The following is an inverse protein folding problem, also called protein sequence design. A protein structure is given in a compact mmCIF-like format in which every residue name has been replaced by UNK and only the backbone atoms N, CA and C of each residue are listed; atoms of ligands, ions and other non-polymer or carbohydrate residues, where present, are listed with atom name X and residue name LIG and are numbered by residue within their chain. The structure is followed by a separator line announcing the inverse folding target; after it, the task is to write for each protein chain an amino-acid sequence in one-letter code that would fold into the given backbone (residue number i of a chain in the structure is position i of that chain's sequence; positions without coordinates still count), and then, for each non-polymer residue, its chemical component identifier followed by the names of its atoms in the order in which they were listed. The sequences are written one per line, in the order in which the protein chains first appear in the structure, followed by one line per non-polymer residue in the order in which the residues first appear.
data_IF_950373731568
#
_entry.id   IF_950373731568
#
_cell.length_a   1.000
_cell.length_b   1.000
_cell.length_c   1.000
_cell.angle_alpha   90.00
_cell.angle_beta   90.00
_cell.angle_gamma   90.00
#
_symmetry.space_group_name_H-M   'P 1'
#
loop_
_entity.id
_entity.type
_entity.pdbx_description
1 polymer ?
#
# COMPACT_ATOMS: atom_id res chain seq x y z
N UNK A 1 2.96 1.90 12.05
CA UNK A 1 2.31 1.69 12.74
C UNK A 1 1.12 0.59 13.40
N UNK A 2 1.32 0.17 14.50
CA UNK A 2 0.29 -1.34 14.38
C UNK A 2 -0.81 -1.29 15.96
N UNK A 3 -1.17 -0.82 15.68
CA UNK A 3 -2.42 -0.49 17.11
C UNK A 3 -3.74 -2.26 16.72
N UNK A 4 -3.65 -2.89 18.32
CA UNK A 4 -4.49 -4.17 18.36
C UNK A 4 -5.56 -3.71 19.42
N UNK A 5 -6.64 -4.11 19.43
CA UNK A 5 -7.73 -3.91 19.98
C UNK A 5 -8.35 -5.05 20.30
N UNK A 6 -7.84 -5.51 21.60
CA UNK A 6 -8.01 -6.78 22.38
C UNK A 6 -9.53 -7.49 22.49
N UNK A 7 -10.47 -7.69 22.93
CA UNK A 7 -11.61 -7.58 23.44
C UNK A 7 -12.10 -9.27 23.43
N UNK A 8 -13.26 -9.95 24.71
CA UNK A 8 -13.86 -11.18 24.49
C UNK A 8 -15.27 -10.75 24.56
N UNK A 9 -15.86 -11.64 23.67
CA UNK A 9 -16.65 -11.51 22.79
C UNK A 9 -17.85 -12.15 23.67
N UNK A 10 -18.75 -11.46 24.21
CA UNK A 10 -20.25 -11.84 25.34
C UNK A 10 -21.33 -12.02 24.42
N UNK A 11 -21.30 -10.67 23.66
CA UNK A 11 -22.35 -10.40 22.75
C UNK A 11 -22.06 -9.45 21.14
N UNK A 12 -22.97 -8.90 20.64
CA UNK A 12 -23.22 -8.54 19.20
C UNK A 12 -22.83 -6.66 19.52
N UNK A 13 -23.09 -6.46 20.50
CA UNK A 13 -23.21 -4.77 20.68
C UNK A 13 -21.92 -4.37 21.11
N UNK A 14 -20.72 -5.27 21.80
CA UNK A 14 -19.92 -5.50 22.03
C UNK A 14 -18.80 -4.82 20.78
N UNK A 15 -19.27 -5.66 19.54
CA UNK A 15 -18.57 -5.79 18.37
C UNK A 15 -18.29 -4.20 17.95
N UNK A 16 -19.92 -3.49 17.92
CA UNK A 16 -19.69 -1.79 17.72
C UNK A 16 -19.06 -1.08 18.20
N UNK A 17 -18.93 -1.23 19.40
CA UNK A 17 -18.02 -0.77 20.43
C UNK A 17 -16.60 -0.65 20.35
N UNK A 18 -16.31 -1.55 19.72
CA UNK A 18 -14.97 -1.92 19.32
C UNK A 18 -14.05 -1.62 18.37
N UNK A 19 -15.15 -1.76 17.33
CA UNK A 19 -15.08 -0.96 16.18
C UNK A 19 -15.18 0.63 16.45
N UNK A 20 -15.39 1.53 17.34
CA UNK A 20 -15.36 2.60 17.64
C UNK A 20 -14.50 3.32 18.31
N UNK A 21 -14.28 2.54 19.26
CA UNK A 21 -12.93 2.53 20.62
C UNK A 21 -11.38 2.31 19.17
N UNK A 22 -11.11 1.42 18.79
CA UNK A 22 -10.12 1.23 17.45
C UNK A 22 -10.38 2.45 16.89
N UNK A 23 -11.57 3.03 16.29
CA UNK A 23 -11.34 4.33 15.36
C UNK A 23 -11.17 5.50 16.12
N UNK A 24 -11.98 5.75 16.97
CA UNK A 24 -11.29 6.79 17.79
C UNK A 24 -10.09 6.71 18.62
N UNK A 25 -9.29 5.62 18.88
CA UNK A 25 -7.87 5.53 19.02
C UNK A 25 -6.78 5.84 17.12
N UNK A 26 -7.37 5.77 16.36
CA UNK A 26 -6.95 6.35 15.32
C UNK A 26 -7.00 7.37 15.62
N UNK A 27 -7.82 8.60 15.74
CA UNK A 27 -8.05 10.01 15.06
C UNK A 27 -7.46 10.66 16.73
N UNK A 28 -7.17 9.93 17.70
CA UNK A 28 -6.18 10.32 18.85
C UNK A 28 -4.85 10.39 18.17
N UNK A 29 -4.36 8.90 17.79
CA UNK A 29 -2.85 8.79 17.19
C UNK A 29 -1.99 9.71 16.19
N UNK A 30 -3.44 10.28 15.25
CA UNK A 30 -3.08 11.13 14.45
C UNK A 30 -2.92 12.35 14.76
N UNK A 31 -3.49 12.96 15.33
CA UNK A 31 -3.05 14.18 16.20
C UNK A 31 -1.58 14.36 17.22
N UNK A 32 -1.19 13.19 17.45
CA UNK A 32 0.17 13.22 18.31
C UNK A 32 1.60 13.46 17.55
N UNK A 33 2.30 14.18 18.58
CA UNK A 33 3.28 14.40 18.26
C UNK A 33 4.15 13.62 18.49
N UNK A 34 5.58 13.03 17.96
CA UNK A 34 6.28 11.85 18.71
C UNK A 34 6.42 11.71 19.99
N UNK A 35 6.94 13.31 20.41
CA UNK A 35 6.88 13.37 21.92
C UNK A 35 5.36 12.94 22.61
N UNK A 36 4.64 13.58 22.12
CA UNK A 36 3.45 12.63 23.06
C UNK A 36 3.14 11.47 22.85
N UNK A 37 3.13 10.86 21.60
CA UNK A 37 3.48 9.07 21.41
C UNK A 37 4.04 8.18 22.21
N UNK A 38 5.52 9.04 22.38
CA UNK A 38 6.30 8.21 22.72
C UNK A 38 6.13 8.48 24.96
N UNK A 39 5.14 9.41 25.10
CA UNK A 39 4.90 9.75 26.71
C UNK A 39 3.45 8.70 26.38
N UNK A 40 2.78 8.72 26.22
CA UNK A 40 1.32 7.68 25.98
C UNK A 40 2.18 6.13 26.20
N UNK A 41 3.06 5.68 25.37
CA UNK A 41 3.84 3.96 25.18
C UNK A 41 4.30 4.13 26.59
N UNK A 42 4.90 4.98 27.14
CA UNK A 42 5.28 4.98 28.29
C UNK A 42 4.68 4.69 29.39
N UNK A 43 3.41 5.04 29.23
CA UNK A 43 2.57 4.64 30.65
C UNK A 43 2.07 3.23 30.24
N UNK A 44 2.21 2.21 29.25
CA UNK A 44 2.42 1.29 29.24
C UNK A 44 2.57 -0.05 30.35
N UNK A 45 2.67 -1.32 30.00
CA UNK A 45 3.23 -2.38 30.79
C UNK A 45 4.56 -2.80 30.18
N UNK A 46 5.68 -2.93 30.62
CA UNK A 46 7.08 -3.27 29.89
C UNK A 46 7.56 -2.15 28.89
N UNK A 47 6.89 -0.41 29.24
CA UNK A 47 7.03 0.38 28.15
C UNK A 47 8.89 0.10 28.50
N UNK A 48 9.25 0.58 27.13
CA UNK A 48 11.38 1.41 27.16
C UNK A 48 10.91 2.81 27.57
N UNK A 49 12.31 2.94 28.10
CA UNK A 49 12.79 4.65 28.56
C UNK A 49 12.39 5.32 27.23
N UNK A 50 13.20 4.93 26.20
CA UNK A 50 12.95 5.33 24.68
C UNK A 50 12.49 4.27 23.83
N UNK A 51 11.45 4.75 22.85
CA UNK A 51 10.71 4.08 21.79
C UNK A 51 11.98 3.09 20.88
N UNK A 52 12.93 4.22 20.84
CA UNK A 52 14.02 4.14 19.98
C UNK A 52 14.87 2.96 19.68
N UNK A 53 15.06 2.51 21.60
CA UNK A 53 16.32 1.25 22.29
C UNK A 53 15.28 0.39 21.97
N UNK A 54 14.42 -0.10 21.51
CA UNK A 54 13.31 -1.48 21.29
C UNK A 54 14.06 -1.45 20.01
N UNK A 55 14.72 -0.88 19.02
CA UNK A 55 15.15 -0.93 17.46
C UNK A 55 16.42 -0.70 17.40
N UNK A 56 17.43 0.04 18.51
CA UNK A 56 18.55 0.43 18.28
C UNK A 56 19.48 -0.88 18.22
N UNK A 57 19.16 -2.13 18.51
CA UNK A 57 20.12 -2.87 18.38
C UNK A 57 20.05 -3.80 17.09
N UNK A 58 18.96 -3.62 15.98
CA UNK A 58 19.00 -4.39 15.27
C UNK A 58 19.65 -3.59 13.78
N UNK A 59 20.24 -4.73 13.56
CA UNK A 59 21.04 -4.47 12.07
C UNK A 59 20.56 -3.72 10.97
N UNK A 60 19.49 -3.66 10.78
CA UNK A 60 18.65 -2.86 10.38
C UNK A 60 17.61 -1.61 10.56
N UNK A 61 18.21 -1.25 12.04
CA UNK A 61 17.91 0.47 12.20
C UNK A 61 18.63 1.27 11.89
N UNK A 62 17.32 2.04 11.79
CA UNK A 62 17.52 3.23 11.48
C UNK A 62 18.52 4.50 12.13
N UNK A 63 18.63 5.56 11.61
CA UNK A 63 19.52 6.86 12.58
C UNK A 63 18.54 6.83 13.42
N UNK A 64 18.35 7.48 14.52
CA UNK A 64 17.12 7.95 15.70
C UNK A 64 16.66 8.88 15.08
N UNK A 65 17.12 9.84 14.43
CA UNK A 65 16.52 11.33 14.10
C UNK A 65 15.54 10.72 12.66
N UNK A 66 15.89 9.88 11.95
CA UNK A 66 14.89 9.33 10.89
C UNK A 66 14.15 8.00 11.23
N UNK A 67 14.02 7.57 12.34
CA UNK A 67 13.37 6.68 12.87
C UNK A 67 12.15 7.61 13.06
N UNK A 68 12.46 9.05 14.03
CA UNK A 68 11.69 9.82 14.78
C UNK A 68 10.46 10.60 13.80
N UNK A 69 11.42 10.29 12.40
CA UNK A 69 10.50 11.28 11.46
C UNK A 69 9.94 10.55 10.94
N UNK A 70 9.98 9.29 10.73
CA UNK A 70 9.33 7.82 10.09
C UNK A 70 7.88 7.68 10.94
N UNK A 71 8.27 8.09 12.30
CA UNK A 71 7.02 7.73 13.26
C UNK A 71 6.23 8.61 13.16
N UNK A 72 6.90 9.72 13.04
CA UNK A 72 6.11 11.26 12.96
C UNK A 72 5.45 11.35 11.77
N UNK A 73 5.53 11.00 10.75
CA UNK A 73 5.11 10.72 9.31
C UNK A 73 4.04 9.99 9.47
N UNK A 74 4.43 8.94 9.67
CA UNK A 74 3.15 7.78 10.06
C UNK A 74 1.95 8.01 10.91
N UNK A 75 2.09 8.70 12.05
CA UNK A 75 1.10 9.08 13.05
C UNK A 75 0.38 10.65 12.26
N UNK A 76 0.97 11.22 11.44
CA UNK A 76 0.32 12.67 10.86
C UNK A 76 -0.43 11.89 9.60
N UNK A 77 -0.36 10.87 8.87
CA UNK A 77 -0.80 10.60 7.69
C UNK A 77 -1.80 9.60 8.12
N UNK A 78 -2.01 9.15 9.23
CA UNK A 78 -2.74 7.65 9.88
C UNK A 78 -2.00 6.51 9.12
N UNK A 79 -1.01 6.53 9.00
CA UNK A 79 -0.65 4.81 8.01
C UNK A 79 -0.33 4.45 9.23
N UNK A 80 -1.52 3.50 9.07
CA UNK A 80 -1.93 2.59 10.71
C UNK A 80 -2.09 0.90 10.12
N UNK A 81 -1.59 -0.09 10.74
CA UNK A 81 -2.73 -0.95 11.02
C UNK A 81 -3.43 -1.40 11.83
N UNK A 82 -4.86 -1.38 11.92
CA UNK A 82 -5.58 -1.46 13.48
C UNK A 82 -6.44 -2.76 13.24
N UNK A 83 -6.05 -3.42 14.19
CA UNK A 83 -6.56 -5.04 14.37
C UNK A 83 -7.24 -4.81 15.56
N UNK A 84 -8.87 -5.49 15.23
CA UNK A 84 -9.75 -5.76 16.49
C UNK A 84 -9.34 -7.59 16.34
N UNK A 85 -8.89 -7.91 17.45
CA UNK A 85 -8.98 -9.36 18.24
C UNK A 85 -9.83 -9.61 19.27
N UNK A 86 -10.25 -10.77 18.58
CA UNK A 86 -11.56 -11.46 19.65
C UNK A 86 -11.39 -12.99 19.91
N UNK A 87 -12.45 -13.21 20.71
CA UNK A 87 -12.23 -15.41 20.64
C UNK A 87 -13.56 -15.99 20.50
N UNK A 88 -14.31 -15.30 19.82
CA UNK A 88 -15.37 -15.92 19.02
C UNK A 88 -16.33 -15.22 17.75
N UNK A 89 -15.89 -15.15 16.50
CA UNK A 89 -17.13 -14.56 15.64
C UNK A 89 -18.09 -15.58 14.89
N UNK A 90 -18.81 -15.72 15.48
CA UNK A 90 -19.91 -16.59 14.74
C UNK A 90 -20.72 -15.69 14.11
N UNK A 91 -20.74 -15.80 12.78
CA UNK A 91 -21.89 -15.44 11.65
C UNK A 91 -22.30 -14.14 11.98
N UNK A 92 -22.14 -12.63 11.38
CA UNK A 92 -22.50 -11.77 10.62
C UNK A 92 -21.82 -10.83 10.50
N UNK A 93 -21.00 -11.22 9.57
CA UNK A 93 -19.84 -10.27 8.73
C UNK A 93 -20.82 -9.08 8.35
N UNK A 94 -22.05 -9.02 7.56
CA UNK A 94 -22.40 -7.97 6.59
C UNK A 94 -22.70 -6.97 7.49
N UNK A 95 -22.88 -6.64 9.24
CA UNK A 95 -22.91 -5.10 9.91
C UNK A 95 -21.83 -4.39 10.00
N UNK A 96 -20.38 -5.20 10.12
CA UNK A 96 -19.09 -4.73 9.93
C UNK A 96 -18.87 -3.73 8.31
N UNK A 97 -19.43 -4.08 7.61
CA UNK A 97 -18.55 -3.73 5.85
C UNK A 97 -19.78 -2.61 5.91
N UNK A 98 -20.63 -1.96 6.35
CA UNK A 98 -21.04 -0.44 6.19
C UNK A 98 -20.26 0.62 7.67
N UNK A 99 -19.96 -0.05 8.81
CA UNK A 99 -19.53 0.97 9.49
C UNK A 99 -18.04 0.84 9.15
N UNK A 100 -17.32 0.16 8.13
CA UNK A 100 -15.85 -0.05 7.62
C UNK A 100 -15.95 1.00 6.49
N UNK A 101 -17.46 0.80 5.93
CA UNK A 101 -17.53 1.74 4.46
C UNK A 101 -17.65 3.06 5.29
N UNK A 102 -18.28 3.35 6.09
CA UNK A 102 -18.55 4.39 6.79
C UNK A 102 -17.18 5.83 6.77
N UNK A 103 -15.84 4.85 7.18
CA UNK A 103 -14.34 5.79 6.97
C UNK A 103 -13.99 5.17 5.61
N UNK A 104 -14.27 4.96 5.16
CA UNK A 104 -13.65 4.75 3.34
C UNK A 104 -13.13 5.83 3.37
N UNK A 105 -11.47 5.85 3.40
CA UNK A 105 -10.33 7.27 3.14
C UNK A 105 -9.76 7.65 3.95
N UNK A 106 -9.66 6.74 5.24
CA UNK A 106 -8.65 7.01 6.41
C UNK A 106 -7.37 6.01 5.49
N UNK A 107 -6.31 6.92 5.95
CA UNK A 107 -4.91 5.98 5.02
C UNK A 107 -4.55 4.64 6.49
N UNK A 108 -5.48 4.18 7.32
CA UNK A 108 -5.36 2.98 7.82
C UNK A 108 -5.83 1.76 7.36
N UNK A 109 -5.40 0.77 7.10
CA UNK A 109 -5.83 -0.73 7.51
C UNK A 109 -6.45 -0.99 8.49
N UNK A 110 -7.96 -1.78 8.32
CA UNK A 110 -8.41 -2.25 9.41
C UNK A 110 -8.57 -3.51 8.89
N UNK A 111 -8.14 -4.61 10.47
CA UNK A 111 -8.40 -5.88 10.06
C UNK A 111 -9.12 -6.39 11.65
N UNK A 112 -10.42 -7.35 11.08
CA UNK A 112 -11.14 -7.75 12.30
C UNK A 112 -10.62 -9.46 12.11
N UNK A 113 -9.87 -9.97 12.80
CA UNK A 113 -9.49 -11.26 13.73
C UNK A 113 -9.85 -12.07 14.95
N UNK A 114 -10.55 -13.22 14.44
CA UNK A 114 -10.65 -14.26 15.50
C UNK A 114 -9.84 -14.77 15.76
N UNK A 115 -9.54 -14.54 17.12
CA UNK A 115 -8.46 -16.31 17.98
C UNK A 115 -8.65 -16.72 18.71
N UNK A 116 -9.12 -18.26 17.88
CA UNK A 116 -9.44 -19.37 18.62
C UNK A 116 -8.68 -19.62 18.98
N UNK A 117 -9.35 -20.28 20.41
CA UNK A 117 -8.04 -21.04 21.44
C UNK A 117 -8.25 -22.85 21.95
N UNK A 118 -7.39 -23.33 21.40
CA UNK A 118 -7.80 -24.87 22.07
C UNK A 118 -6.60 -25.32 23.39
N UNK A 119 -7.41 -25.20 24.46
CA UNK A 119 -6.53 -26.23 25.29
C UNK A 119 -6.30 -27.60 25.07
N UNK A 120 -5.00 -28.39 24.66
CA UNK A 120 -4.34 -29.36 25.16
C UNK A 120 -4.94 -30.19 26.73
N UNK A 121 -4.25 -31.49 26.65
CA UNK A 121 -4.94 -32.50 27.84
C UNK A 121 -3.73 -31.68 28.97
N UNK A 122 -2.19 -31.48 28.58
CA UNK A 122 -0.92 -30.95 29.28
C UNK A 122 -1.25 -29.32 29.70
N UNK A 123 -2.40 -28.62 28.98
CA UNK A 123 -3.16 -26.97 29.58
C UNK A 123 -2.45 -26.38 28.65
N UNK A 124 -1.37 -26.73 27.89
CA UNK A 124 -0.59 -25.57 26.68
C UNK A 124 -2.52 -25.61 26.05
N UNK A 125 -2.43 -23.73 25.11
CA UNK A 125 -3.22 -22.68 24.59
C UNK A 125 -2.52 -22.87 23.01
N UNK A 126 -3.27 -23.74 22.10
CA UNK A 126 -3.35 -23.36 20.54
C UNK A 126 -3.70 -22.01 20.57
N UNK A 127 -3.08 -21.03 19.71
CA UNK A 127 -3.75 -20.01 19.31
C UNK A 127 -4.03 -20.18 17.98
N UNK A 128 -5.40 -20.21 17.26
CA UNK A 128 -4.93 -19.82 16.01
C UNK A 128 -5.82 -18.76 15.31
N UNK A 129 -5.07 -18.11 14.87
CA UNK A 129 -6.07 -16.76 14.01
C UNK A 129 -6.17 -17.09 12.67
N UNK A 130 -8.09 -16.50 12.72
CA UNK A 130 -8.50 -15.89 11.56
C UNK A 130 -8.79 -14.67 11.11
N UNK A 131 -8.72 -14.52 9.80
CA UNK A 131 -8.94 -13.05 9.32
C UNK A 131 -10.56 -13.08 8.87
N UNK A 132 -11.37 -12.10 9.69
CA UNK A 132 -13.08 -12.75 9.07
C UNK A 132 -13.64 -11.44 8.15
N UNK A 133 -12.87 -10.33 8.74
CA UNK A 133 -12.77 -9.09 7.78
C UNK A 133 -11.21 -8.15 7.85
N UNK A 134 -11.11 -7.88 6.52
CA UNK A 134 -10.48 -6.91 6.10
C UNK A 134 -10.68 -5.94 5.11
N UNK A 135 -10.60 -4.20 5.80
CA UNK A 135 -10.55 -3.35 4.82
C UNK A 135 -9.18 -3.40 4.26
N UNK A 136 -10.02 -3.64 2.69
CA UNK A 136 -8.33 -3.20 1.91
C UNK A 136 -8.52 -1.46 1.81
N UNK A 137 -7.33 -0.90 2.16
CA UNK A 137 -7.34 0.46 2.14
C UNK A 137 -8.05 1.19 1.14
N UNK A 138 -8.85 1.54 1.54
CA UNK A 138 -9.94 2.30 -0.11
C UNK A 138 -9.01 3.43 -0.34
N UNK A 139 -8.22 3.70 -1.60
CA UNK A 139 -8.23 4.54 -1.94
C UNK A 139 -9.51 5.74 -2.05
N UNK A 140 -9.67 7.36 -1.91
CA UNK A 140 -11.04 7.86 -2.09
C UNK A 140 -11.25 7.62 -3.87
N UNK A 141 -12.36 7.25 -3.22
CA UNK A 141 -13.53 7.81 -4.66
C UNK A 141 -14.13 8.82 -4.54
N UNK A 142 -14.01 9.58 -5.32
CA UNK A 142 -14.61 11.03 -5.54
C UNK A 142 -16.04 10.86 -5.44
N UNK A 143 -16.56 11.96 -4.67
CA UNK A 143 -18.14 12.30 -4.63
C UNK A 143 -18.01 13.15 -5.82
N UNK A 144 -18.54 12.85 -6.51
CA UNK A 144 -19.33 13.95 -7.75
C UNK A 144 -20.62 14.30 -6.95
N UNK A 145 -21.08 15.36 -6.79
CA UNK A 145 -22.28 15.96 -6.37
C UNK A 145 -23.06 16.00 -7.66
N UNK A 146 -24.05 15.49 -8.31
CA UNK A 146 -24.78 15.53 -9.40
C UNK A 146 -26.32 15.47 -8.38
N UNK A 147 -27.09 16.68 -8.45
CA UNK A 147 -28.61 17.02 -8.13
C UNK A 147 -28.72 17.14 -6.40
N UNK A 148 -27.90 17.18 -5.78
CA UNK A 148 -27.98 16.90 -4.36
C UNK A 148 -28.42 16.08 -3.78
N UNK A 149 -28.14 14.83 -3.89
CA UNK A 149 -27.83 13.14 -3.03
C UNK A 149 -26.61 12.92 -3.57
N UNK A 150 -25.75 12.55 -2.77
CA UNK A 150 -25.15 11.16 -2.65
C UNK A 150 -25.29 10.05 -2.74
N UNK A 151 -24.80 8.90 -4.17
CA UNK A 151 -25.24 7.73 -4.34
C UNK A 151 -23.97 7.02 -4.69
N UNK A 152 -23.51 6.16 -3.80
CA UNK A 152 -22.32 5.34 -3.88
C UNK A 152 -22.43 3.79 -4.57
N UNK A 153 -22.37 3.86 -5.60
CA UNK A 153 -22.40 2.29 -6.50
C UNK A 153 -21.02 1.28 -5.69
N UNK A 154 -21.48 0.00 -5.74
CA UNK A 154 -20.52 -0.70 -5.81
C UNK A 154 -19.89 -1.46 -6.78
N UNK A 155 -18.44 -1.27 -7.03
CA UNK A 155 -18.06 -2.32 -7.74
C UNK A 155 -17.64 -3.19 -7.36
N UNK A 156 -18.29 -4.62 -8.68
CA UNK A 156 -18.03 -6.04 -8.71
C UNK A 156 -16.62 -6.51 -8.62
N UNK A 157 -16.11 -7.10 -7.79
CA UNK A 157 -14.47 -7.56 -8.00
C UNK A 157 -14.70 -9.01 -8.57
N UNK A 158 -14.13 -8.88 -10.04
CA UNK A 158 -13.59 -10.65 -10.04
C UNK A 158 -12.46 -11.00 -9.47
N UNK A 159 -13.30 -12.22 -8.83
CA UNK A 159 -11.79 -13.07 -8.17
C UNK A 159 -10.91 -14.01 -9.06
N UNK A 160 -9.74 -13.47 -9.15
CA UNK A 160 -8.52 -14.72 -9.87
C UNK A 160 -7.80 -14.40 -8.80
N UNK A 161 -7.51 -16.19 -8.59
CA UNK A 161 -6.56 -16.65 -7.35
C UNK A 161 -5.55 -15.40 -7.05
N UNK A 162 -4.94 -15.40 -5.67
CA UNK A 162 -4.13 -14.47 -5.41
C UNK A 162 -2.92 -14.67 -5.59
N UNK A 163 -2.08 -14.29 -6.29
CA UNK A 163 -0.72 -14.50 -6.10
C UNK A 163 0.45 -14.24 -4.44
N UNK A 164 0.75 -15.12 -3.90
CA UNK A 164 1.56 -14.77 -2.61
C UNK A 164 2.24 -13.51 -2.59
N UNK A 165 1.59 -12.59 -1.68
CA UNK A 165 2.27 -10.91 -1.37
C UNK A 165 3.92 -11.55 -0.91
N UNK A 166 5.17 -11.09 -1.71
CA UNK A 166 6.32 -10.87 -0.99
C UNK A 166 6.60 -9.94 -0.29
N UNK A 167 7.27 -10.13 1.00
CA UNK A 167 7.73 -9.26 2.21
C UNK A 167 8.58 -8.03 1.32
N UNK A 168 8.33 -6.44 2.00
CA UNK A 168 9.81 -5.86 1.78
C UNK A 168 10.47 -5.63 2.03
N UNK A 169 10.74 -6.40 3.13
CA UNK A 169 12.77 -7.17 3.27
C UNK A 169 13.21 -7.86 1.69
N UNK A 170 12.59 -8.66 1.54
CA UNK A 170 12.42 -9.60 0.33
C UNK A 170 12.82 -9.23 -0.70
N UNK A 171 12.09 -8.41 -1.05
CA UNK A 171 11.95 -7.58 -2.12
C UNK A 171 13.68 -7.03 -2.25
N UNK A 172 13.94 -5.82 -1.77
CA UNK A 172 15.18 -4.66 -1.43
C UNK A 172 16.29 -6.09 -1.13
N UNK A 173 16.44 -6.89 -0.75
CA UNK A 173 17.15 -8.33 -0.33
C UNK A 173 17.80 -8.69 -1.89
N UNK A 174 16.40 -8.60 -2.82
CA UNK A 174 16.73 -9.38 -4.38
C UNK A 174 16.95 -7.96 -5.23
N UNK A 175 17.19 -7.15 -4.82
CA UNK A 175 17.26 -6.08 -5.51
C UNK A 175 18.82 -5.67 -5.62
N UNK A 176 19.23 -5.62 -3.89
CA UNK A 176 20.67 -5.88 -3.48
C UNK A 176 21.33 -7.07 -3.83
N UNK A 177 20.84 -8.04 -4.45
CA UNK A 177 21.72 -9.00 -5.20
C UNK A 177 21.79 -8.78 -5.90
N UNK A 178 21.33 -7.74 -6.73
CA UNK A 178 21.26 -7.80 -8.56
C UNK A 178 22.68 -6.78 -8.11
N UNK A 179 22.26 -5.60 -7.69
CA UNK A 179 23.58 -3.94 -7.70
C UNK A 179 23.10 -3.58 -6.36
N UNK A 180 24.43 -3.22 -5.11
CA UNK A 180 23.56 -2.80 -3.92
C UNK A 180 23.15 -1.46 -3.95
N UNK A 181 24.01 -0.83 -5.38
CA UNK A 181 22.91 0.72 -5.10
C UNK A 181 21.65 0.79 -5.64
N UNK A 182 21.15 -0.59 -6.11
CA UNK A 182 19.93 -0.70 -6.69
C UNK A 182 18.98 -0.06 -5.71
N UNK A 183 18.72 -0.91 -4.76
CA UNK A 183 17.52 -0.45 -3.68
C UNK A 183 17.42 1.22 -3.59
N UNK A 184 18.74 1.98 -3.18
CA UNK A 184 18.96 3.40 -3.31
C UNK A 184 18.15 4.13 -4.33
N UNK A 185 18.85 3.53 -5.59
CA UNK A 185 18.59 4.29 -6.90
C UNK A 185 16.89 4.15 -7.09
N UNK A 186 16.11 2.53 -6.53
CA UNK A 186 14.37 2.52 -6.84
C UNK A 186 13.48 3.62 -6.10
N UNK A 187 14.47 3.80 -4.51
CA UNK A 187 14.13 4.96 -3.17
C UNK A 187 14.30 5.89 -4.19
N UNK A 188 15.47 6.46 -4.62
CA UNK A 188 15.72 8.02 -5.06
C UNK A 188 14.19 8.66 -6.34
N UNK A 189 13.93 7.34 -6.97
CA UNK A 189 12.81 6.96 -7.89
C UNK A 189 11.55 7.73 -7.56
N UNK A 190 11.22 6.43 -6.47
CA UNK A 190 9.95 7.22 -5.75
C UNK A 190 9.34 7.92 -5.31
N UNK A 191 11.06 8.18 -4.30
CA UNK A 191 10.34 9.74 -4.39
C UNK A 191 10.01 10.87 -4.62
N UNK A 192 10.86 11.18 -6.03
CA UNK A 192 10.82 12.22 -7.26
C UNK A 192 9.56 12.02 -7.84
N UNK A 193 8.54 10.97 -7.28
CA UNK A 193 7.57 10.37 -8.31
C UNK A 193 6.38 10.79 -7.20
N UNK A 194 6.37 10.50 -5.54
CA UNK A 194 5.76 11.64 -4.88
C UNK A 194 4.66 12.59 -4.72
N UNK A 195 5.73 13.91 -5.12
CA UNK A 195 5.33 14.68 -5.72
C UNK A 195 4.36 15.16 -6.72
N UNK A 196 4.24 13.74 -7.66
CA UNK A 196 2.81 13.70 -8.77
C UNK A 196 1.82 13.01 -8.02
N UNK A 197 2.04 12.34 -7.00
CA UNK A 197 0.43 11.64 -6.84
C UNK A 197 0.87 10.41 -6.94
N UNK A 198 2.35 10.01 -7.25
CA UNK A 198 3.03 8.45 -7.77
C UNK A 198 2.95 7.46 -6.46
N UNK A 199 2.40 6.89 -6.59
CA UNK A 199 2.97 5.77 -4.82
C UNK A 199 3.19 4.19 -5.05
N UNK A 200 4.25 3.59 -5.01
CA UNK A 200 3.95 2.33 -4.92
C UNK A 200 3.43 1.29 -3.86
N UNK A 201 2.98 0.38 -4.49
CA UNK A 201 2.14 -0.51 -3.91
C UNK A 201 2.39 -2.01 -4.21
N UNK A 202 3.44 -2.80 -3.08
CA UNK A 202 4.32 -4.01 -2.96
C UNK A 202 3.05 -4.98 -3.16
N UNK A 203 2.54 -6.00 -4.08
CA UNK A 203 2.04 -7.16 -4.21
C UNK A 203 3.04 -8.36 -4.40
N UNK A 204 2.81 -8.88 -5.17
CA UNK A 204 4.02 -10.12 -5.57
C UNK A 204 4.66 -9.08 -6.73
N UNK A 205 5.07 -8.14 -6.80
CA UNK A 205 5.67 -7.10 -7.64
C UNK A 205 5.60 -6.26 -7.03
N UNK A 206 6.74 -4.56 -6.80
CA UNK A 206 6.46 -3.63 -6.78
C UNK A 206 5.72 -2.70 -7.70
N UNK A 207 4.70 -2.26 -7.33
CA UNK A 207 3.79 -1.84 -8.65
C UNK A 207 3.65 -0.02 -8.68
N UNK A 208 4.06 0.68 -9.81
CA UNK A 208 4.30 1.91 -9.43
C UNK A 208 2.62 2.58 -10.08
N UNK A 209 2.19 3.54 -9.12
CA UNK A 209 0.71 3.37 -9.63
C UNK A 209 0.02 4.76 -9.09
N UNK A 210 -0.71 5.72 -10.04
CA UNK A 210 -1.68 6.76 -9.35
C UNK A 210 -2.76 6.75 -9.62
N UNK A 211 -3.51 7.90 -8.67
CA UNK A 211 -5.11 7.38 -8.32
C UNK A 211 -5.51 8.65 -9.56
N UNK A 212 -6.18 8.58 -10.36
CA UNK A 212 -6.50 9.62 -11.03
C UNK A 212 -8.26 10.33 -11.14
N UNK A 213 -8.77 11.60 -10.81
CA UNK A 213 -10.29 12.07 -10.48
C UNK A 213 -11.21 11.60 -11.41
N UNK A 214 -10.24 11.83 -12.85
CA UNK A 214 -11.50 10.90 -14.02
C UNK A 214 -11.60 9.65 -14.02
N UNK A 215 -11.23 8.64 -12.96
CA UNK A 215 -11.11 7.04 -13.53
C UNK A 215 -11.41 6.27 -11.63
N UNK A 216 -12.16 5.52 -12.38
CA UNK A 216 -12.04 4.12 -11.39
C UNK A 216 -11.02 3.43 -10.83
N UNK A 217 -10.44 3.18 -11.92
CA UNK A 217 -9.02 2.19 -11.57
C UNK A 217 -7.89 2.80 -11.54
N UNK A 218 -6.91 2.89 -10.83
CA UNK A 218 -5.56 3.50 -10.85
C UNK A 218 -4.92 3.37 -11.99
N UNK A 219 -4.02 4.19 -12.46
CA UNK A 219 -3.21 4.01 -13.55
C UNK A 219 -2.09 3.29 -12.92
N UNK A 220 -1.31 2.30 -13.36
CA UNK A 220 -0.14 1.21 -13.17
C UNK A 220 0.89 1.64 -14.43
N UNK A 221 1.48 2.78 -14.18
CA UNK A 221 2.67 2.85 -14.72
C UNK A 221 3.59 1.62 -15.06
N UNK A 222 4.12 0.53 -14.33
CA UNK A 222 4.47 -0.27 -14.38
C UNK A 222 5.04 -0.80 -12.95
N UNK A 223 6.01 -2.37 -13.09
CA UNK A 223 6.01 -3.14 -11.97
C UNK A 223 7.34 -3.58 -11.95
N UNK A 224 7.89 -3.82 -11.35
CA UNK A 224 9.56 -4.02 -11.15
C UNK A 224 8.93 -5.62 -9.99
N UNK A 225 9.42 -6.71 -10.95
CA UNK A 225 9.95 -8.06 -10.51
C UNK A 225 10.29 -7.99 -9.30
N UNK A 226 10.32 -9.21 -8.78
CA UNK A 226 11.81 -9.77 -7.77
C UNK A 226 13.25 -10.30 -8.72
N UNK A 227 13.06 -10.32 -9.65
CA UNK A 227 14.34 -10.46 -10.58
C UNK A 227 14.61 -9.61 -10.95
N UNK A 228 13.90 -8.04 -10.84
CA UNK A 228 14.58 -7.03 -11.53
C UNK A 228 14.00 -6.88 -12.85
N UNK A 229 13.58 -7.53 -13.29
CA UNK A 229 12.48 -6.64 -14.47
C UNK A 229 11.42 -6.13 -14.50
N UNK A 230 11.57 -5.07 -15.39
CA UNK A 230 9.99 -4.17 -15.56
C UNK A 230 9.70 -3.86 -16.49
N UNK A 231 8.36 -4.39 -15.83
CA UNK A 231 6.99 -4.58 -17.10
C UNK A 231 6.19 -3.50 -17.00
N UNK A 232 6.26 -3.08 -18.36
CA UNK A 232 5.02 -2.04 -18.46
C UNK A 232 3.65 -1.84 -18.96
N UNK A 233 3.51 -2.93 -19.42
CA UNK A 233 2.04 -3.82 -19.80
C UNK A 233 0.68 -3.14 -18.99
N UNK A 234 1.06 -2.80 -18.08
CA UNK A 234 -0.44 -2.36 -17.04
C UNK A 234 -0.63 -0.91 -17.66
N UNK A 235 0.77 -0.01 -17.93
CA UNK A 235 0.33 1.42 -18.25
C UNK A 235 -1.14 1.41 -19.65
N UNK A 236 -0.83 0.56 -20.64
CA UNK A 236 -1.99 0.66 -21.37
C UNK A 236 -3.13 -0.06 -21.53
N UNK A 237 -3.59 -0.49 -19.81
CA UNK A 237 -4.49 -1.58 -19.43
C UNK A 237 -5.63 -0.11 -19.44
N UNK A 238 -6.97 0.35 -20.56
CA UNK A 238 -8.19 1.05 -20.62
C UNK A 238 -7.45 2.50 -20.21
N UNK A 239 -5.77 2.37 -20.58
CA UNK A 239 -5.27 3.67 -21.10
C UNK A 239 -5.71 4.23 -22.26
N UNK A 240 -5.91 5.43 -23.00
CA UNK A 240 -5.74 5.76 -24.39
C UNK A 240 -4.32 5.78 -25.06
N UNK A 241 -4.60 5.36 -26.01
CA UNK A 241 -2.85 5.23 -27.14
C UNK A 241 -2.41 6.27 -27.17
N UNK A 242 -3.16 7.47 -27.05
CA UNK A 242 -2.28 8.88 -27.17
C UNK A 242 -1.50 8.79 -25.70
N UNK A 243 -2.14 8.61 -24.80
CA UNK A 243 -1.00 8.55 -23.50
C UNK A 243 -0.35 7.78 -22.97
N UNK A 244 -0.48 6.34 -23.22
CA UNK A 244 0.80 5.64 -22.78
C UNK A 244 1.49 5.05 -23.95
N UNK A 245 1.27 5.12 -25.08
CA UNK A 245 2.47 4.76 -26.21
C UNK A 245 3.65 6.15 -26.28
N UNK A 246 3.44 7.31 -26.09
CA UNK A 246 4.60 7.86 -26.07
C UNK A 246 5.34 7.75 -24.76
N UNK A 247 4.72 7.47 -23.32
CA UNK A 247 5.62 6.73 -22.58
C UNK A 247 6.26 5.75 -23.01
N UNK A 248 5.61 4.65 -23.73
CA UNK A 248 6.98 3.35 -23.73
C UNK A 248 7.99 3.42 -24.63
N UNK A 249 7.53 4.57 -25.92
CA UNK A 249 8.55 4.97 -26.78
C UNK A 249 9.51 6.01 -26.17
N UNK A 250 9.36 6.64 -25.12
CA UNK A 250 10.72 7.25 -24.25
C UNK A 250 11.03 6.07 -23.59
N UNK A 251 10.97 5.00 -22.70
CA UNK A 251 11.51 4.25 -21.97
C UNK A 251 12.40 3.39 -23.19
N UNK A 252 11.60 3.15 -24.01
CA UNK A 252 12.14 2.40 -25.06
C UNK A 252 13.41 2.72 -25.73
N UNK A 253 13.52 4.47 -25.61
CA UNK A 253 14.42 4.98 -26.62
C UNK A 253 15.80 5.38 -25.28
N UNK A 254 15.52 5.10 -24.17
CA UNK A 254 16.23 5.73 -23.02
C UNK A 254 16.94 4.16 -22.96
N UNK A 255 16.38 3.28 -23.28
CA UNK A 255 17.30 1.65 -23.53
C UNK A 255 17.86 1.12 -24.88
N UNK A 256 17.46 1.99 -25.91
CA UNK A 256 18.04 1.21 -26.97
C UNK A 256 16.83 0.34 -27.49
N UNK A 257 15.96 0.12 -26.71
CA UNK A 257 14.62 -0.89 -27.33
C UNK A 257 13.80 -0.43 -28.25
N UNK A 258 12.37 -0.95 -27.95
CA UNK A 258 11.57 -0.78 -28.79
C UNK A 258 10.04 -1.17 -28.17
N UNK A 259 9.05 -0.03 -28.71
CA UNK A 259 8.02 -1.30 -27.98
C UNK A 259 7.04 -2.61 -28.94
N UNK A 260 6.94 -3.32 -27.97
CA UNK A 260 6.06 -4.81 -28.66
C UNK A 260 4.49 -3.89 -28.35
N UNK A 261 4.21 -4.29 -29.71
CA UNK A 261 2.59 -3.98 -29.60
C UNK A 261 1.79 -5.55 -30.33
N UNK A 262 0.70 -6.07 -29.66
CA UNK A 262 -0.12 -7.45 -30.03
C UNK A 262 -0.79 -7.66 -29.07
N UNK A 263 -0.71 -8.90 -28.24
CA UNK A 263 -1.71 -9.04 -27.00
C UNK A 263 -1.54 -8.66 -26.31
N UNK A 264 -0.68 -8.26 -25.89
CA UNK A 264 0.34 -7.42 -24.80
C UNK A 264 0.96 -6.43 -25.54
N UNK A 265 0.96 -4.84 -24.50
CA UNK A 265 1.92 -3.52 -25.36
C UNK A 265 3.23 -3.74 -23.99
N UNK A 266 4.16 -3.65 -24.80
CA UNK A 266 5.27 -3.39 -23.37
C UNK A 266 6.86 -3.04 -23.83
N UNK A 267 7.33 -2.73 -23.18
CA UNK A 267 9.11 -2.01 -24.34
C UNK A 267 9.64 -3.53 -23.44
N UNK A 268 10.56 -3.53 -24.48
CA UNK A 268 11.30 -4.69 -24.67
C UNK A 268 12.78 -4.12 -25.30
N UNK A 269 13.98 -4.76 -25.36
CA UNK A 269 15.22 -4.67 -25.57
C UNK A 269 15.30 -5.85 -27.08
N UNK A 270 14.87 -6.69 -27.05
CA UNK A 270 14.54 -8.06 -27.45
C UNK A 270 13.56 -8.23 -28.43
N UNK A 271 13.24 -7.88 -27.70
CA UNK A 271 11.35 -7.81 -28.28
C UNK A 271 10.75 -8.96 -27.79
N UNK A 272 11.35 -9.76 -26.70
CA UNK A 272 10.31 -11.16 -26.01
C UNK A 272 10.31 -10.88 -24.59
N UNK A 273 11.45 -9.78 -24.01
CA UNK A 273 11.66 -9.89 -22.43
C UNK A 273 11.48 -8.75 -22.00
N UNK A 274 10.73 -8.34 -21.09
CA UNK A 274 10.59 -6.85 -20.57
C UNK A 274 12.12 -6.86 -20.01
N UNK A 275 12.73 -4.78 -19.88
CA UNK A 275 14.05 -4.70 -19.26
C UNK A 275 14.11 -4.78 -17.91
N UNK A 276 15.63 -5.11 -17.59
CA UNK A 276 15.76 -4.75 -16.23
C UNK A 276 15.78 -3.44 -15.44
N UNK A 277 15.14 -3.19 -14.26
CA UNK A 277 15.06 -1.84 -13.98
C UNK A 277 16.31 -1.09 -13.80
N UNK A 278 17.68 -1.80 -13.54
CA UNK A 278 18.90 -1.08 -13.46
C UNK A 278 19.58 -0.54 -15.10
N UNK A 279 18.87 -0.82 -16.02
CA UNK A 279 18.88 -0.28 -17.27
C UNK A 279 18.17 0.92 -17.48
N UNK A 280 17.22 1.26 -16.80
CA UNK A 280 16.81 3.03 -16.39
C UNK A 280 17.25 3.24 -14.89
N UNK A 281 17.61 2.54 -14.17
CA UNK A 281 17.87 3.27 -12.80
C UNK A 281 19.45 3.31 -12.39
N UNK A 282 20.07 4.10 -12.21
CA UNK A 282 19.84 5.36 -11.78
C UNK A 282 19.92 6.44 -12.88
N UNK A 283 20.54 6.15 -14.21
CA UNK A 283 21.39 7.14 -15.19
C UNK A 283 19.76 7.43 -16.03
N UNK A 284 19.12 6.97 -15.91
CA UNK A 284 17.41 7.79 -16.53
C UNK A 284 16.82 8.18 -15.67
N UNK A 285 16.72 8.11 -14.73
CA UNK A 285 15.65 8.96 -13.32
C UNK A 285 14.73 9.90 -14.06
N UNK A 286 15.16 11.16 -14.04
CA UNK A 286 14.82 12.76 -14.50
C UNK A 286 14.11 12.15 -15.29
N UNK A 287 14.49 11.34 -17.09
CA UNK A 287 13.76 11.24 -18.17
C UNK A 287 12.80 10.11 -17.93
N UNK A 288 12.61 9.06 -17.00
CA UNK A 288 11.79 8.61 -16.17
C UNK A 288 10.65 9.20 -15.96
N UNK A 289 11.03 10.00 -14.86
CA UNK A 289 9.81 10.82 -14.38
C UNK A 289 9.15 11.94 -15.06
N UNK A 290 9.68 12.56 -16.22
CA UNK A 290 9.17 13.53 -17.03
C UNK A 290 8.53 12.52 -17.95
N UNK A 291 8.56 11.40 -18.19
CA UNK A 291 7.74 9.96 -19.16
C UNK A 291 6.20 9.89 -18.21
N UNK A 292 6.35 9.79 -17.08
CA UNK A 292 4.89 9.39 -16.28
C UNK A 292 4.58 10.69 -16.08
N UNK A 293 5.35 12.04 -16.13
CA UNK A 293 4.44 13.04 -16.27
C UNK A 293 3.73 13.78 -17.11
N UNK A 294 4.31 12.93 -18.12
CA UNK A 294 3.58 13.85 -19.36
C UNK A 294 2.58 12.35 -19.95
N UNK A 295 2.85 11.21 -19.20
CA UNK A 295 1.78 10.13 -19.48
C UNK A 295 0.57 10.74 -18.38
N UNK A 296 0.73 11.34 -17.61
CA UNK A 296 -0.86 11.95 -16.49
C UNK A 296 -0.91 12.93 -16.99
N UNK A 297 -0.46 13.85 -17.60
CA UNK A 297 -1.00 15.33 -18.11
C UNK A 297 -2.25 15.00 -19.27
N UNK A 298 -1.67 13.98 -20.43
CA UNK A 298 -2.28 13.24 -21.44
C UNK A 298 -3.22 12.53 -20.91
N UNK A 299 -3.28 11.64 -19.76
CA UNK A 299 -4.76 10.81 -19.19
C UNK A 299 -5.37 12.11 -19.09
N UNK A 300 -5.14 13.71 -17.96
CA UNK A 300 -5.78 14.19 -17.80
C UNK A 300 -6.67 15.07 -18.89
N UNK A 301 -5.66 15.20 -19.65
CA UNK A 301 -6.08 16.39 -21.19
C UNK A 301 -7.42 15.01 -21.76
N UNK A 302 -7.25 13.74 -22.06
CA UNK A 302 -7.97 12.87 -23.07
C UNK A 302 -9.28 12.64 -21.97
N UNK A 303 -9.77 13.35 -20.74
CA UNK A 303 -11.06 13.27 -19.71
C UNK A 303 -11.72 14.03 -19.86
N UNK A 304 -10.92 15.31 -20.84
CA UNK A 304 -11.73 17.05 -20.82
C UNK A 304 -12.42 17.05 -22.28
N UNK A 305 -12.58 15.85 -22.93
CA UNK A 305 -13.21 15.32 -24.24
C UNK A 305 -14.12 14.59 -24.19
#
# INVERSE_FOLDING_TARGET
LVLVETKLWRNSEMRREVVAQALDYVAALTSMTFSTFQAAVGKGQGAPARLYDLVAGHPEAMEEADFIDAVTLNLSRGRMLVIVLGDGIRTETEALSGLLQSHAGAHFTFALVELATWRNSAGDILAVPNTLARTVTIERGIVRIDGGVPKVEPVPAEVRARPQSISMGTFWDKMAERDPQLPQAIRAFLDALEPLGVYPDLKASLNIKADLADRDKPVNFGYIQKNGQFWTNPASWGVPEQAWKPYFESLASLIGGKVVTGSENYVSIDGKSAPRIEQLLPRHQEAFVEAITRMLRAISDASED
#
